data_IF_990895160556
#
_entry.id   IF_990895160556
#
_cell.length_a   1.000
_cell.length_b   1.000
_cell.length_c   1.000
_cell.angle_alpha   90.00
_cell.angle_beta   90.00
_cell.angle_gamma   90.00
#
_symmetry.space_group_name_H-M   'P 1'
#
loop_
_entity.id
_entity.type
_entity.pdbx_description
1 polymer ?
#
# COMPACT_ATOMS: atom_id res chain seq x y z
N UNK A 1 10.33 0.60 -2.63
CA UNK A 1 9.08 1.42 -2.50
C UNK A 1 8.55 -0.03 -2.41
N UNK A 2 7.42 -0.10 -2.20
CA UNK A 2 6.62 -0.88 -2.12
C UNK A 2 4.59 -0.47 -1.84
N UNK A 3 3.73 -1.31 -3.29
CA UNK A 3 2.77 -0.39 -3.37
C UNK A 3 1.69 -1.30 -3.12
N UNK A 4 0.71 -1.70 -2.43
CA UNK A 4 -0.46 -2.34 -2.00
C UNK A 4 -1.96 -1.80 -2.52
N UNK A 5 -3.45 -2.60 -3.26
CA UNK A 5 -4.17 -2.01 -3.49
C UNK A 5 -5.12 -2.66 -2.65
N UNK A 6 -5.92 -2.03 -1.93
CA UNK A 6 -7.45 -2.33 -1.04
C UNK A 6 -8.39 -2.28 -1.91
N UNK A 7 -9.03 -3.48 -2.72
CA UNK A 7 -9.84 -3.52 -3.77
C UNK A 7 -11.66 -3.52 -3.08
N UNK A 8 -11.47 -3.77 -1.90
CA UNK A 8 -12.69 -3.92 -1.11
C UNK A 8 -12.33 -3.89 0.43
N UNK A 9 -12.91 -2.39 0.90
CA UNK A 9 -12.81 -1.51 2.03
C UNK A 9 -13.89 -0.83 2.74
N UNK A 10 -14.05 -0.87 3.45
CA UNK A 10 -15.21 0.14 4.48
C UNK A 10 -14.96 2.00 4.57
N UNK A 11 -13.90 2.19 4.25
CA UNK A 11 -13.53 3.42 5.09
C UNK A 11 -13.54 4.29 3.56
N UNK A 12 -13.72 5.29 3.62
CA UNK A 12 -13.63 6.35 2.63
C UNK A 12 -12.25 6.35 1.84
N UNK A 13 -11.92 5.74 0.46
CA UNK A 13 -10.77 6.41 -0.46
C UNK A 13 -10.11 7.53 -0.23
N UNK A 14 -9.09 7.29 -0.13
CA UNK A 14 -8.13 8.92 -0.28
C UNK A 14 -8.31 9.71 -1.30
N UNK A 15 -8.73 10.85 -1.13
CA UNK A 15 -8.73 12.29 -1.74
C UNK A 15 -7.31 12.24 -2.98
N UNK A 16 -7.76 12.97 -4.10
CA UNK A 16 -6.12 13.17 -4.99
C UNK A 16 -6.08 14.79 -4.00
N UNK A 17 -4.58 14.82 -3.99
CA UNK A 17 -4.06 15.72 -3.52
C UNK A 17 -4.11 17.28 -4.00
N UNK A 18 -4.95 18.33 -3.95
CA UNK A 18 -4.59 19.59 -4.81
C UNK A 18 -3.64 19.69 -5.20
N UNK A 19 -2.39 19.96 -5.47
CA UNK A 19 -0.78 19.88 -5.51
C UNK A 19 -0.12 18.52 -6.61
N UNK A 20 -1.22 17.69 -6.43
CA UNK A 20 -0.43 16.55 -7.20
C UNK A 20 -0.21 16.95 -8.38
N UNK A 21 1.01 16.46 -9.37
CA UNK A 21 1.84 17.00 -9.99
C UNK A 21 1.23 15.87 -11.22
N UNK A 22 0.67 16.79 -12.34
CA UNK A 22 0.51 15.96 -13.79
C UNK A 22 1.67 16.11 -14.86
N UNK A 23 1.74 14.82 -14.96
CA UNK A 23 0.31 13.81 -15.59
C UNK A 23 -0.24 13.30 -14.35
N UNK A 24 -1.42 13.57 -13.73
CA UNK A 24 -1.82 12.89 -12.66
C UNK A 24 -3.00 11.46 -12.65
N UNK A 25 -2.95 10.10 -12.69
CA UNK A 25 -3.76 9.75 -12.75
C UNK A 25 -3.71 8.81 -11.11
N UNK A 26 -5.01 9.65 -10.81
CA UNK A 26 -4.62 8.88 -9.18
C UNK A 26 -5.68 7.79 -8.48
N UNK A 27 -5.29 6.77 -7.88
CA UNK A 27 -5.56 5.87 -7.70
C UNK A 27 -5.59 5.87 -6.01
N UNK A 28 -7.12 6.29 -5.78
CA UNK A 28 -7.32 6.16 -3.90
C UNK A 28 -7.50 4.92 -3.37
N UNK A 29 -7.81 3.95 -3.38
CA UNK A 29 -7.37 2.33 -2.77
C UNK A 29 -6.35 1.95 -2.98
N UNK A 30 -4.56 2.68 -2.95
CA UNK A 30 -3.82 2.09 -2.80
C UNK A 30 -2.68 3.11 -1.64
N UNK A 31 -1.70 2.21 -0.77
CA UNK A 31 -0.95 2.37 -0.10
C UNK A 31 0.30 1.96 -0.64
N UNK A 32 1.00 3.05 -0.47
CA UNK A 32 2.68 3.24 -1.13
C UNK A 32 3.77 3.32 0.11
N UNK A 33 4.28 2.24 0.49
CA UNK A 33 5.53 2.85 1.08
C UNK A 33 6.64 2.50 0.77
N UNK A 34 7.84 3.80 1.00
CA UNK A 34 8.62 4.16 0.50
C UNK A 34 9.62 4.58 1.43
N UNK A 35 10.92 4.70 1.26
CA UNK A 35 12.01 4.89 2.86
C UNK A 35 11.49 6.19 3.21
N UNK A 36 11.03 7.31 3.16
CA UNK A 36 10.47 8.51 3.44
C UNK A 36 9.32 8.53 4.40
N UNK A 37 8.74 7.37 4.05
CA UNK A 37 7.01 7.31 5.05
C UNK A 37 6.01 6.30 3.95
N UNK A 38 4.82 6.28 4.53
CA UNK A 38 3.48 6.09 4.39
C UNK A 38 2.55 7.08 3.33
N UNK A 39 2.36 6.75 1.88
CA UNK A 39 1.04 7.32 1.36
C UNK A 39 -0.17 6.71 0.84
N UNK A 40 -1.17 7.31 1.47
CA UNK A 40 -2.61 6.87 1.43
C UNK A 40 -3.07 7.38 -0.16
N UNK A 41 -3.08 6.80 -1.66
CA UNK A 41 -3.30 6.96 -2.39
C UNK A 41 -1.92 7.36 -3.30
N UNK A 42 -1.98 7.35 -4.46
CA UNK A 42 -0.85 7.19 -5.21
C UNK A 42 -1.39 8.00 -6.64
N UNK A 43 -0.39 8.83 -6.90
CA UNK A 43 -0.73 9.56 -8.42
C UNK A 43 0.40 8.75 -9.62
N UNK A 44 -0.01 8.43 -10.29
CA UNK A 44 0.94 7.60 -11.19
C UNK A 44 0.44 8.36 -12.85
N UNK A 45 1.48 8.09 -13.49
CA UNK A 45 1.12 9.01 -14.76
C UNK A 45 0.76 7.89 -16.17
N UNK A 46 0.99 6.75 -15.45
CA UNK A 46 0.30 5.53 -16.27
C UNK A 46 -0.53 4.39 -15.33
N UNK A 47 -1.89 3.87 -16.39
CA UNK A 47 -2.26 2.87 -15.44
C UNK A 47 -1.13 1.90 -15.21
N UNK A 48 -1.65 1.25 -13.77
CA UNK A 48 -1.00 0.19 -12.87
C UNK A 48 -1.63 -1.15 -13.38
N UNK A 49 -0.70 -1.76 -14.09
CA UNK A 49 -0.64 -3.42 -14.79
C UNK A 49 0.38 -4.27 -13.92
N UNK A 50 -1.01 -4.95 -12.74
CA UNK A 50 -0.29 -6.20 -12.24
C UNK A 50 -0.43 -7.43 -12.22
N UNK A 51 0.92 -8.02 -12.76
CA UNK A 51 0.76 -9.60 -13.26
C UNK A 51 0.11 -9.96 -11.97
N UNK A 52 -0.88 -11.17 -12.32
CA UNK A 52 -1.20 -12.11 -11.23
C UNK A 52 -0.05 -12.87 -10.45
N UNK A 53 -0.06 -12.85 -9.18
CA UNK A 53 1.00 -13.37 -8.46
C UNK A 53 0.75 -14.63 -7.60
N UNK A 54 1.61 -15.63 -6.61
CA UNK A 54 1.06 -16.56 -6.14
C UNK A 54 0.17 -15.71 -4.76
N UNK A 55 -0.68 -15.97 -4.26
CA UNK A 55 -1.54 -15.64 -3.36
C UNK A 55 -0.48 -15.94 -1.86
N UNK A 56 -0.38 -14.85 -0.64
CA UNK A 56 0.66 -15.30 0.04
C UNK A 56 -0.85 -15.21 1.18
N UNK A 57 -0.31 -17.12 1.48
CA UNK A 57 -1.17 -17.36 2.85
C UNK A 57 -1.22 -16.27 3.94
N UNK A 58 -2.18 -16.71 4.90
CA UNK A 58 -2.03 -16.14 6.13
C UNK A 58 -1.33 -16.96 7.50
N UNK A 59 -0.34 -16.06 7.86
CA UNK A 59 0.51 -16.07 8.73
C UNK A 59 1.79 -16.13 8.30
N UNK A 60 1.79 -16.11 6.80
CA UNK A 60 3.42 -16.07 5.82
C UNK A 60 3.51 -14.67 5.23
N UNK A 61 5.10 -14.64 5.39
CA UNK A 61 5.58 -12.95 4.63
C UNK A 61 6.21 -13.15 3.42
N UNK A 62 6.05 -12.24 2.94
CA UNK A 62 7.16 -11.76 1.58
C UNK A 62 7.90 -10.27 1.87
N UNK A 63 9.10 -10.54 1.49
CA UNK A 63 9.84 -9.85 1.76
C UNK A 63 10.77 -9.69 0.15
N UNK A 64 10.67 -7.94 -0.09
CA UNK A 64 11.35 -7.52 -1.34
C UNK A 64 12.36 -6.18 -0.86
N UNK A 65 13.45 -6.53 -0.93
CA UNK A 65 14.46 -5.90 -0.36
C UNK A 65 14.55 -5.44 1.17
N UNK A 66 14.61 -4.11 1.52
CA UNK A 66 14.07 -3.64 3.03
C UNK A 66 12.67 -3.70 3.52
N UNK A 67 11.78 -4.29 2.18
CA UNK A 67 10.33 -3.59 2.49
C UNK A 67 10.28 -5.32 2.72
N UNK A 68 9.38 -5.03 4.16
CA UNK A 68 8.60 -6.79 4.57
C UNK A 68 7.41 -6.64 4.59
N UNK A 69 6.54 -7.43 4.22
CA UNK A 69 4.68 -7.64 4.58
C UNK A 69 4.49 -9.37 5.13
N UNK A 70 3.37 -9.20 5.91
CA UNK A 70 2.75 -9.98 6.77
C UNK A 70 1.56 -10.41 6.69
N UNK A 71 1.02 -11.16 6.26
CA UNK A 71 -0.15 -11.53 5.91
C UNK A 71 -1.18 -11.83 7.11
N UNK A 72 -2.04 -11.60 7.39
CA UNK A 72 -2.83 -11.82 8.71
C UNK A 72 -3.91 -11.83 8.29
N UNK A 73 -4.89 -12.66 9.08
CA UNK A 73 -6.24 -12.49 9.19
C UNK A 73 -6.87 -11.27 8.99
N UNK A 74 -5.95 -10.23 10.25
CA UNK A 74 -6.66 -8.46 10.42
C UNK A 74 -6.02 -8.07 9.14
N UNK A 75 -5.63 -8.45 7.93
CA UNK A 75 -4.95 -7.83 7.02
C UNK A 75 -3.52 -7.87 7.09
N UNK A 76 -2.74 -6.97 5.96
CA UNK A 76 -1.68 -6.98 5.76
C UNK A 76 -0.47 -5.84 6.66
N UNK A 77 -0.07 -6.50 7.26
CA UNK A 77 1.46 -5.73 8.10
C UNK A 77 2.34 -5.30 7.01
N UNK A 78 2.57 -4.27 6.59
CA UNK A 78 3.86 -4.03 5.61
C UNK A 78 4.67 -3.03 6.48
N UNK A 79 6.14 -3.27 5.96
CA UNK A 79 7.20 -2.55 7.06
C UNK A 79 8.42 -2.59 6.21
N UNK A 80 8.79 -0.86 6.30
CA UNK A 80 10.50 -0.66 5.70
C UNK A 80 11.14 -0.65 7.06
N UNK A 81 12.01 -2.22 7.13
CA UNK A 81 13.08 -3.04 7.71
C UNK A 81 14.08 -1.85 8.60
N UNK A 82 14.48 -0.90 7.58
CA UNK A 82 15.29 -0.14 7.94
C UNK A 82 14.93 1.89 8.59
N UNK A 83 13.84 1.98 7.27
CA UNK A 83 13.22 3.14 8.22
C UNK A 83 12.31 3.28 9.20
N UNK A 84 11.90 2.21 9.51
CA UNK A 84 10.92 1.95 10.56
C UNK A 84 9.23 2.38 9.90
N UNK A 85 9.34 2.78 8.77
CA UNK A 85 8.05 3.53 8.67
C UNK A 85 6.48 1.83 8.01
N UNK A 86 5.94 2.07 8.19
CA UNK A 86 5.07 1.09 7.48
C UNK A 86 3.52 1.54 8.05
N UNK A 87 2.84 0.51 7.67
CA UNK A 87 1.11 0.34 7.44
C UNK A 87 0.86 -0.83 7.68
N UNK A 88 -0.51 -0.92 8.30
CA UNK A 88 -1.38 -2.28 8.69
C UNK A 88 -2.40 -1.76 7.52
N UNK A 89 -3.03 -2.88 6.38
CA UNK A 89 -4.24 -2.07 5.41
C UNK A 89 -4.97 -3.65 5.83
N UNK A 90 -5.87 -3.47 5.68
CA UNK A 90 -7.46 -3.91 6.17
C UNK A 90 -8.67 -3.51 5.19
N UNK A 91 -9.67 -4.05 5.26
CA UNK A 91 -10.79 -3.98 4.39
C UNK A 91 -11.25 -2.84 5.30
N UNK A 92 -11.70 -2.81 6.73
CA UNK A 92 -11.87 -1.65 8.22
C UNK A 92 -10.93 -0.50 8.02
N UNK A 93 -9.60 -0.29 8.11
CA UNK A 93 -8.94 0.51 8.31
C UNK A 93 -7.76 0.26 7.24
N UNK A 94 -6.57 1.96 7.24
CA UNK A 94 -5.69 1.62 6.76
C UNK A 94 -4.84 2.85 7.81
N UNK A 95 -3.59 1.98 8.59
CA UNK A 95 -2.89 3.01 9.67
C UNK A 95 -1.61 2.28 9.25
N UNK A 96 -1.29 3.51 9.49
CA UNK A 96 0.11 3.83 9.49
C UNK A 96 1.16 4.40 10.85
N UNK A 97 2.44 4.21 10.77
CA UNK A 97 3.28 3.86 11.91
C UNK A 97 4.79 4.57 11.20
#
# INVERSE_FOLDING_TARGET
MLLCEVRDHTYPSSAKPEDAKEPCQWFPDYAMLTDEGVAAGVCLPRPLVTRGSKVLPYGSSIRMGDFGCLSTEGGLLCANEVSGHGYQLSREALRTF
#
